data_IF_586793755461
#
_entry.id   IF_586793755461
#
_cell.length_a   1.000
_cell.length_b   1.000
_cell.length_c   1.000
_cell.angle_alpha   90.00
_cell.angle_beta   90.00
_cell.angle_gamma   90.00
#
_symmetry.space_group_name_H-M   'P 1'
#
loop_
_entity.id
_entity.type
_entity.pdbx_description
1 polymer ?
#
# COMPACT_ATOMS: atom_id res chain seq x y z
N UNK A 1 12.93 -9.52 8.34
CA UNK A 1 11.71 -8.30 9.05
C UNK A 1 10.82 -7.83 8.62
N UNK A 2 11.69 -6.44 7.46
CA UNK A 2 10.64 -5.32 7.53
C UNK A 2 10.12 -5.78 5.99
N UNK A 3 10.41 -6.36 5.45
CA UNK A 3 9.54 -6.55 4.00
C UNK A 3 7.55 -7.52 4.40
N UNK A 4 8.17 -8.39 5.71
CA UNK A 4 7.16 -9.04 6.56
C UNK A 4 5.85 -7.92 6.93
N UNK A 5 6.70 -7.13 7.49
CA UNK A 5 5.41 -5.69 8.15
C UNK A 5 5.17 -5.00 6.64
N UNK A 6 5.59 -4.79 6.24
CA UNK A 6 4.68 -3.98 4.61
C UNK A 6 3.50 -5.03 4.12
N UNK A 7 3.85 -6.20 4.18
CA UNK A 7 3.03 -7.01 4.18
C UNK A 7 1.81 -7.73 4.92
N UNK A 8 2.06 -7.51 6.04
CA UNK A 8 0.99 -7.71 7.20
C UNK A 8 0.09 -6.29 7.13
N UNK A 9 0.82 -5.30 7.11
CA UNK A 9 0.09 -3.76 7.20
C UNK A 9 -0.89 -3.34 6.03
N UNK A 10 -0.32 -3.75 4.18
CA UNK A 10 -0.68 -3.67 3.63
C UNK A 10 -2.25 -4.90 3.59
N UNK A 11 -1.74 -5.70 4.03
CA UNK A 11 -2.76 -7.09 4.35
C UNK A 11 -3.89 -6.74 4.92
N UNK A 12 -3.61 -6.01 6.40
CA UNK A 12 -4.55 -5.05 6.79
C UNK A 12 -5.62 -4.23 6.17
N UNK A 13 -4.51 -3.25 5.78
CA UNK A 13 -5.74 -2.29 5.10
C UNK A 13 -6.62 -2.61 4.05
N UNK A 14 -6.20 -3.10 3.35
CA UNK A 14 -6.80 -3.76 2.11
C UNK A 14 -8.19 -4.91 3.35
N UNK A 15 -8.03 -5.59 3.98
CA UNK A 15 -9.07 -6.04 4.60
C UNK A 15 -10.36 -5.02 5.39
N UNK A 16 -9.54 -3.81 5.80
CA UNK A 16 -9.92 -2.70 6.48
C UNK A 16 -11.19 -2.43 5.66
N UNK A 17 -10.44 -1.53 4.31
CA UNK A 17 -11.08 -0.75 2.78
C UNK A 17 -12.21 -1.78 2.42
N UNK A 18 -11.85 -3.56 2.39
CA UNK A 18 -13.23 -4.61 2.19
C UNK A 18 -14.53 -4.48 3.32
N UNK A 19 -13.75 -4.22 4.84
CA UNK A 19 -14.46 -4.17 5.42
C UNK A 19 -16.00 -2.98 5.47
N UNK A 20 -15.36 -2.10 5.58
CA UNK A 20 -15.72 -0.50 5.25
C UNK A 20 -16.43 -0.42 3.77
N UNK A 21 -16.39 -0.96 2.69
CA UNK A 21 -17.08 -0.46 1.61
C UNK A 21 -18.21 -1.80 1.71
N UNK A 22 -18.28 -2.59 2.56
CA UNK A 22 -19.46 -3.42 3.26
C UNK A 22 -20.39 -3.21 3.92
N UNK A 23 -19.81 -1.99 4.93
CA UNK A 23 -20.72 -1.63 6.15
C UNK A 23 -22.04 -1.06 5.35
N UNK A 24 -22.05 -0.46 4.38
CA UNK A 24 -23.64 0.07 3.64
C UNK A 24 -24.07 -1.22 2.66
N UNK A 25 -23.68 -2.50 3.01
CA UNK A 25 -24.38 -3.56 2.68
C UNK A 25 -24.38 -3.75 1.19
N UNK A 26 -24.28 -3.17 0.37
CA UNK A 26 -23.58 -2.87 -0.88
C UNK A 26 -22.34 -2.65 -1.34
N UNK A 27 -21.63 -3.14 -2.13
CA UNK A 27 -20.42 -3.28 -2.89
C UNK A 27 -20.93 -2.06 -4.13
N UNK A 28 -20.94 -0.73 -4.70
CA UNK A 28 -21.06 -0.43 -5.61
C UNK A 28 -19.96 -0.95 -6.72
N UNK A 29 -20.51 -0.77 -7.93
CA UNK A 29 -19.38 -0.83 -9.15
C UNK A 29 -17.94 -0.41 -9.26
N UNK A 30 -18.52 1.22 -8.23
CA UNK A 30 -16.88 1.75 -8.52
C UNK A 30 -16.13 1.90 -7.19
N UNK A 31 -16.44 1.45 -6.21
CA UNK A 31 -16.07 0.78 -4.77
C UNK A 31 -15.47 -0.62 -5.08
N UNK A 32 -15.57 -1.08 -5.91
CA UNK A 32 -15.44 -2.82 -6.30
C UNK A 32 -14.19 -2.56 -7.22
N UNK A 33 -14.21 -1.87 -8.24
CA UNK A 33 -13.36 -1.49 -9.27
C UNK A 33 -12.15 -0.65 -8.28
N UNK A 34 -12.20 0.48 -7.08
CA UNK A 34 -11.22 0.77 -6.49
C UNK A 34 -10.56 0.10 -5.46
N UNK A 35 -11.36 -1.17 -4.87
CA UNK A 35 -10.80 -1.71 -3.96
C UNK A 35 -9.78 -3.44 -4.74
N UNK A 36 -10.65 -3.71 -5.92
CA UNK A 36 -9.52 -4.71 -6.82
C UNK A 36 -8.33 -3.77 -7.82
N UNK A 37 -8.11 -2.26 -7.93
CA UNK A 37 -7.17 -1.38 -8.27
C UNK A 37 -6.10 -1.44 -6.90
N UNK A 38 -6.61 -0.89 -5.74
CA UNK A 38 -6.08 -1.53 -4.60
C UNK A 38 -5.36 -2.82 -3.87
N UNK A 39 -6.08 -3.48 -4.25
CA UNK A 39 -5.35 -4.92 -4.29
C UNK A 39 -4.25 -4.81 -5.06
N UNK A 40 -4.26 -5.13 -6.23
CA UNK A 40 -3.45 -5.18 -7.41
C UNK A 40 -1.80 -4.49 -7.10
N UNK A 41 -2.32 -3.01 -7.04
CA UNK A 41 -1.32 -1.80 -6.18
C UNK A 41 -0.71 -2.41 -5.24
N UNK A 42 -1.36 -2.99 -4.10
CA UNK A 42 -0.52 -3.72 -2.62
C UNK A 42 0.51 -4.91 -3.63
N UNK A 43 -0.25 -5.26 -4.15
CA UNK A 43 0.73 -6.95 -4.67
C UNK A 43 1.86 -6.42 -5.65
N UNK A 44 1.74 -5.79 -6.18
CA UNK A 44 2.76 -5.44 -7.13
C UNK A 44 3.71 -4.27 -6.30
N UNK A 45 3.17 -3.66 -5.47
CA UNK A 45 4.06 -3.35 -4.33
C UNK A 45 4.70 -4.20 -3.68
N UNK A 46 4.45 -5.23 -2.97
CA UNK A 46 4.89 -6.65 -1.94
C UNK A 46 5.80 -7.49 -3.50
N UNK A 47 5.40 -7.36 -4.01
CA UNK A 47 6.38 -7.91 -5.37
C UNK A 47 7.29 -7.37 -5.90
N UNK A 48 8.01 -6.06 -5.58
CA UNK A 48 9.02 -5.22 -5.83
C UNK A 48 9.88 -4.68 -4.86
N UNK A 49 8.96 -4.98 -3.33
CA UNK A 49 9.68 -4.88 -1.84
C UNK A 49 10.45 -6.41 -1.74
N UNK A 50 9.96 -7.60 -2.37
CA UNK A 50 10.71 -8.54 -2.51
C UNK A 50 12.00 -8.82 -3.37
N UNK A 51 11.72 -8.62 -5.04
CA UNK A 51 12.88 -8.30 -5.50
C UNK A 51 14.02 -7.49 -5.12
N UNK A 52 13.50 -6.18 -4.25
CA UNK A 52 14.55 -5.49 -4.26
C UNK A 52 15.02 -5.98 -2.81
N UNK A 53 14.42 -7.24 -2.07
CA UNK A 53 15.13 -7.59 -1.09
C UNK A 53 16.01 -8.52 -1.74
N UNK A 54 15.75 -9.56 -2.42
CA UNK A 54 16.55 -10.54 -3.29
C UNK A 54 17.42 -9.89 -3.49
N UNK A 55 17.24 -9.05 -4.67
CA UNK A 55 19.05 -8.55 -4.98
C UNK A 55 19.61 -7.34 -3.75
N UNK A 56 19.31 -7.40 -3.65
CA UNK A 56 20.04 -6.55 -2.35
C UNK A 56 20.27 -5.58 -2.82
N UNK A 57 19.72 -4.98 -3.45
CA UNK A 57 19.45 -3.13 -4.04
C UNK A 57 18.48 -3.32 -4.69
N UNK A 58 17.93 -1.86 -4.56
CA UNK A 58 17.33 -0.99 -5.04
C UNK A 58 17.54 -0.34 -6.05
N UNK A 59 16.97 -0.40 -7.21
CA UNK A 59 17.43 0.62 -8.39
C UNK A 59 16.53 1.32 -8.37
N UNK A 60 16.47 3.09 -9.01
CA UNK A 60 16.30 3.97 -8.64
C UNK A 60 14.83 4.15 -9.73
N UNK A 61 14.95 2.82 -10.09
CA UNK A 61 13.09 2.25 -11.20
C UNK A 61 12.40 2.23 -10.15
N UNK A 62 12.74 1.27 -9.49
CA UNK A 62 12.26 0.38 -9.15
C UNK A 62 11.72 1.24 -7.72
N UNK A 63 12.42 1.98 -7.01
CA UNK A 63 12.07 3.45 -5.98
C UNK A 63 10.93 3.75 -6.78
N UNK A 64 10.95 4.45 -7.38
CA UNK A 64 9.91 5.66 -8.52
C UNK A 64 8.71 4.56 -7.92
N UNK A 65 8.68 3.56 -8.96
CA UNK A 65 7.25 2.80 -8.97
C UNK A 65 7.22 2.45 -7.46
N UNK A 66 7.78 1.75 -6.84
CA UNK A 66 7.17 1.49 -5.43
C UNK A 66 6.12 2.65 -4.83
N UNK A 67 7.22 4.00 -5.13
CA UNK A 67 6.34 5.37 -4.36
C UNK A 67 5.58 5.78 -5.29
N UNK A 68 5.17 5.75 -6.49
CA UNK A 68 4.24 5.59 -7.77
C UNK A 68 2.74 4.48 -7.07
N UNK A 69 3.46 3.29 -6.65
CA UNK A 69 2.18 2.69 -6.10
C UNK A 69 1.97 2.59 -4.87
N UNK A 70 2.71 3.04 -4.38
CA UNK A 70 2.17 4.00 -2.68
C UNK A 70 1.02 5.20 -2.57
N UNK A 71 1.51 5.83 -3.66
CA UNK A 71 0.33 7.24 -3.62
C UNK A 71 -0.91 6.63 -4.30
N UNK A 72 -0.73 5.71 -5.23
CA UNK A 72 -1.82 5.07 -5.65
C UNK A 72 -2.86 4.69 -5.06
N UNK A 73 -2.23 3.72 -3.46
CA UNK A 73 -2.94 2.69 -2.47
C UNK A 73 -3.66 4.06 -1.75
N UNK A 74 -2.78 5.11 -1.75
CA UNK A 74 -3.29 6.43 -0.88
C UNK A 74 -4.18 7.43 -1.57
N UNK A 75 -4.41 7.34 -2.66
CA UNK A 75 -5.38 8.07 -3.69
C UNK A 75 -6.76 6.85 -3.72
N UNK A 76 -6.75 5.72 -3.81
CA UNK A 76 -7.76 4.69 -4.04
C UNK A 76 -8.18 4.41 -2.45
N UNK A 77 -7.46 4.60 -1.72
CA UNK A 77 -7.81 4.80 -0.11
C UNK A 77 -8.87 5.86 0.53
N UNK A 78 -8.34 7.16 -0.15
CA UNK A 78 -9.31 8.41 0.28
C UNK A 78 -10.39 8.58 -0.34
N UNK A 79 -10.42 8.13 -1.77
CA UNK A 79 -11.26 7.71 -2.50
C UNK A 79 -12.70 6.93 -2.38
N UNK A 80 -12.53 5.27 -2.11
CA UNK A 80 -13.41 4.79 -1.58
C UNK A 80 -13.92 5.20 0.06
N UNK A 81 -13.00 6.28 0.97
CA UNK A 81 -13.68 7.10 1.97
C UNK A 81 -14.42 7.75 1.78
N UNK A 82 -13.71 8.88 0.78
CA UNK A 82 -14.96 9.66 -0.26
C UNK A 82 -16.66 9.21 -0.41
N UNK A 83 -16.59 8.18 -1.16
CA UNK A 83 -17.84 7.20 -1.60
C UNK A 83 -18.27 6.73 0.44
N UNK A 84 -18.11 6.26 1.07
CA UNK A 84 -18.64 5.96 2.34
C UNK A 84 -18.53 7.14 3.36
N UNK A 85 -18.05 8.15 3.27
CA UNK A 85 -17.78 9.65 3.66
C UNK A 85 -16.99 9.75 4.89
N UNK A 86 -15.95 8.36 5.53
CA UNK A 86 -15.13 8.30 6.50
C UNK A 86 -13.65 7.59 5.74
N UNK A 87 -12.77 8.01 5.91
CA UNK A 87 -11.88 7.51 6.56
C UNK A 87 -11.31 7.48 7.89
N UNK A 88 -11.31 6.27 8.69
CA UNK A 88 -11.12 6.12 9.65
C UNK A 88 -9.66 6.39 10.49
N UNK A 89 -9.30 6.77 11.23
CA UNK A 89 -7.85 7.46 12.01
C UNK A 89 -6.94 6.08 11.74
N UNK A 90 -7.47 5.05 12.30
CA UNK A 90 -6.54 3.62 12.01
C UNK A 90 -6.54 3.35 10.62
N UNK A 91 -6.95 3.79 9.01
CA UNK A 91 -6.61 3.51 8.27
C UNK A 91 -5.54 4.71 7.69
N UNK A 92 -5.61 5.63 7.81
CA UNK A 92 -4.68 6.70 7.87
C UNK A 92 -3.20 6.01 8.75
N UNK A 93 -3.27 5.69 10.10
CA UNK A 93 -2.08 5.29 10.75
C UNK A 93 -1.46 3.57 10.21
N UNK A 94 -2.14 3.27 9.24
CA UNK A 94 -1.40 1.85 8.56
C UNK A 94 -1.00 2.30 6.93
N UNK A 95 -1.64 3.56 6.54
CA UNK A 95 -1.02 3.87 5.28
C UNK A 95 0.38 4.86 5.80
N UNK A 96 0.51 5.28 6.86
CA UNK A 96 1.53 6.01 7.30
C UNK A 96 2.84 5.63 7.82
N UNK A 97 2.32 3.74 8.52
CA UNK A 97 3.00 2.74 8.48
C UNK A 97 3.63 2.59 7.49
N UNK A 98 3.05 1.91 6.54
CA UNK A 98 2.95 1.34 5.25
C UNK A 98 4.50 2.29 4.66
N UNK A 99 3.95 3.34 4.55
CA UNK A 99 4.74 4.29 3.77
C UNK A 99 6.13 4.56 4.66
N UNK A 100 6.17 5.25 6.02
CA UNK A 100 7.00 5.13 6.50
C UNK A 100 8.21 3.81 6.68
N UNK A 101 7.80 2.56 6.33
CA UNK A 101 8.15 1.28 6.56
C UNK A 101 8.86 0.82 4.54
N UNK A 102 8.17 1.43 3.72
CA UNK A 102 9.08 1.72 2.65
C UNK A 102 10.35 2.36 2.21
N UNK A 103 9.83 3.95 2.99
CA UNK A 103 10.50 4.77 3.12
C UNK A 103 12.29 4.18 3.69
N UNK A 104 11.52 3.34 4.87
CA UNK A 104 13.02 2.62 5.80
C UNK A 104 13.45 1.93 5.20
N UNK A 105 13.01 1.56 4.23
CA UNK A 105 13.41 0.28 3.55
C UNK A 105 14.15 1.01 2.44
N UNK A 106 13.69 1.80 1.84
CA UNK A 106 14.68 2.34 0.59
C UNK A 106 15.77 3.37 1.32
N UNK A 107 15.70 4.07 2.99
CA UNK A 107 17.17 4.34 3.47
C UNK A 107 18.32 3.19 3.77
N UNK A 108 17.68 2.04 4.40
CA UNK A 108 18.49 1.08 4.44
C UNK A 108 19.17 0.19 3.61
N UNK A 109 19.00 0.64 2.45
CA UNK A 109 19.40 0.40 0.79
C UNK A 109 20.44 0.81 0.06
N UNK A 110 20.02 2.08 0.54
CA UNK A 110 21.05 3.31 -0.29
C UNK A 110 22.35 3.29 0.08
N UNK A 111 22.85 2.68 1.39
CA UNK A 111 24.29 2.71 1.66
C UNK A 111 24.52 1.78 1.24
N UNK A 112 24.77 0.71 0.18
CA UNK A 112 25.30 -0.20 -0.09
C UNK A 112 25.79 -0.09 -1.83
N UNK A 113 25.35 1.36 -2.12
CA UNK A 113 25.08 1.65 -3.79
C UNK A 113 26.50 3.08 -3.80
N UNK A 114 26.99 3.45 -2.66
CA UNK A 114 28.09 4.45 -2.70
C UNK A 114 29.53 3.79 -2.66
#
# INVERSE_FOLDING_TARGET
MKVNLVKEKGWTLLVRLFKKANEDREITFDEGRIIKATDLNVINLLEYSKQAWEDKKLTENEKQKMLFLLKKIEDDAISLAQYDDIITGEEEELLGIIKSTVETFFRSNYYFAS
#
